data_IF_188574519035
#
_entry.id   IF_188574519035
#
_cell.length_a   1.000
_cell.length_b   1.000
_cell.length_c   1.000
_cell.angle_alpha   90.00
_cell.angle_beta   90.00
_cell.angle_gamma   90.00
#
_symmetry.space_group_name_H-M   'P 1'
#
loop_
_entity.id
_entity.type
_entity.pdbx_description
1 polymer ?
#
# COMPACT_ATOMS: atom_id res chain seq x y z
N UNK A 1 -47.35 -57.69 4.62
CA UNK A 1 -47.19 -56.45 3.93
C UNK A 1 -46.46 -55.56 4.57
N UNK A 2 -44.97 -55.57 4.15
CA UNK A 2 -44.50 -54.49 5.00
C UNK A 2 -43.84 -53.28 4.09
N UNK A 3 -44.47 -52.81 3.82
CA UNK A 3 -43.61 -51.22 2.83
C UNK A 3 -42.62 -50.69 3.88
N UNK A 4 -41.25 -50.77 3.55
CA UNK A 4 -40.16 -50.09 4.39
C UNK A 4 -39.60 -48.56 3.16
N UNK A 5 -40.08 -47.64 4.47
CA UNK A 5 -39.50 -46.12 3.15
C UNK A 5 -37.93 -46.09 3.76
N UNK A 6 -37.27 -45.91 2.62
CA UNK A 6 -35.42 -45.39 2.56
C UNK A 6 -35.69 -44.15 2.42
N UNK A 7 -35.13 -43.72 3.65
CA UNK A 7 -34.73 -42.08 3.84
C UNK A 7 -33.63 -42.06 3.26
N UNK A 8 -33.26 -41.45 1.79
CA UNK A 8 -32.29 -40.39 1.48
C UNK A 8 -31.99 -39.58 2.24
N UNK A 9 -30.84 -39.48 3.09
CA UNK A 9 -30.32 -38.26 3.40
C UNK A 9 -29.31 -37.40 2.47
N UNK A 10 -29.87 -36.89 1.39
CA UNK A 10 -28.97 -35.84 0.83
C UNK A 10 -28.06 -34.37 1.47
N UNK A 11 -26.75 -34.94 1.91
CA UNK A 11 -25.82 -34.18 1.93
C UNK A 11 -25.88 -32.93 1.31
N UNK A 12 -25.98 -31.90 1.26
CA UNK A 12 -25.76 -30.69 0.96
C UNK A 12 -24.66 -30.42 1.19
N UNK A 13 -23.39 -30.48 0.08
CA UNK A 13 -21.96 -29.68 0.65
C UNK A 13 -22.45 -28.17 -0.14
N UNK A 14 -22.29 -27.43 0.83
CA UNK A 14 -22.52 -25.71 0.76
C UNK A 14 -21.01 -25.82 0.43
N UNK A 15 -20.88 -25.06 -1.06
CA UNK A 15 -19.48 -25.07 -1.48
C UNK A 15 -19.66 -23.64 -1.05
N UNK A 16 -18.66 -22.86 -0.02
CA UNK A 16 -18.34 -21.47 0.17
C UNK A 16 -17.20 -21.43 -0.67
N UNK A 17 -18.14 -20.27 -2.12
CA UNK A 17 -17.00 -19.88 -2.79
C UNK A 17 -16.17 -18.80 -2.31
N UNK A 18 -14.95 -18.89 -1.59
CA UNK A 18 -14.12 -18.00 -1.58
C UNK A 18 -14.15 -16.74 -2.90
N UNK A 19 -14.38 -16.13 -2.72
CA UNK A 19 -13.76 -14.80 -3.92
C UNK A 19 -12.27 -15.05 -3.28
N UNK A 20 -10.63 -15.74 -4.71
CA UNK A 20 -10.23 -15.00 -3.95
C UNK A 20 -9.59 -13.45 -4.19
N UNK A 21 -9.10 -12.87 -2.87
CA UNK A 21 -8.72 -11.49 -3.30
C UNK A 21 -7.52 -11.52 -3.91
N UNK A 22 -7.33 -10.88 -5.58
CA UNK A 22 -6.33 -11.04 -6.49
C UNK A 22 -5.36 -10.37 -5.53
N UNK A 23 -4.26 -10.95 -5.16
CA UNK A 23 -3.25 -10.73 -4.76
C UNK A 23 -2.46 -9.48 -5.68
N UNK A 24 -2.10 -8.24 -5.07
CA UNK A 24 -1.07 -7.71 -6.35
C UNK A 24 0.02 -8.02 -6.60
N UNK A 25 0.42 -7.91 -8.08
CA UNK A 25 1.13 -9.17 -8.83
C UNK A 25 2.37 -8.52 -9.87
N UNK A 26 1.91 -6.30 -9.38
CA UNK A 26 2.54 -5.91 -10.07
C UNK A 26 3.73 -5.07 -9.13
N UNK A 27 4.94 -4.84 -9.25
CA UNK A 27 5.78 -3.54 -8.23
C UNK A 27 5.85 -2.16 -9.39
N UNK A 28 5.55 -1.59 -9.11
CA UNK A 28 6.06 -0.10 -9.21
C UNK A 28 7.35 -0.07 -8.89
N UNK A 29 8.37 0.58 -9.84
CA UNK A 29 9.64 0.96 -9.17
C UNK A 29 9.96 2.16 -9.72
N UNK A 30 9.59 2.43 -10.39
CA UNK A 30 9.58 3.97 -10.93
C UNK A 30 8.43 5.03 -11.29
N UNK A 31 8.54 6.02 -11.52
CA UNK A 31 7.63 6.90 -12.22
C UNK A 31 7.23 7.95 -10.53
N UNK A 32 6.77 9.28 -11.14
CA UNK A 32 5.27 9.88 -10.13
C UNK A 32 4.44 9.11 -9.62
N UNK A 33 4.04 8.93 -8.37
CA UNK A 33 3.12 8.03 -7.91
C UNK A 33 2.64 9.01 -6.72
N UNK A 34 1.13 9.34 -6.33
CA UNK A 34 0.80 9.72 -5.12
C UNK A 34 -0.34 9.46 -4.15
N UNK A 35 -0.29 8.93 -3.05
CA UNK A 35 -0.84 8.37 -2.35
C UNK A 35 -1.91 10.12 -1.99
N UNK A 36 -3.34 9.44 -2.87
CA UNK A 36 -4.00 10.68 -2.94
C UNK A 36 -6.04 10.78 -2.20
N UNK A 37 -6.41 11.92 -2.03
CA UNK A 37 -7.22 11.67 -1.10
C UNK A 37 -8.14 12.89 -1.81
N UNK A 38 -9.62 11.91 -2.08
CA UNK A 38 -10.47 12.41 -2.78
C UNK A 38 -11.74 12.78 -2.06
N UNK A 39 -12.92 13.93 -2.75
CA UNK A 39 -14.32 13.44 -1.63
C UNK A 39 -15.24 12.86 -2.82
N UNK A 40 -16.02 12.05 -2.87
CA UNK A 40 -16.81 11.58 -3.60
C UNK A 40 -18.07 10.73 -3.05
N UNK A 41 -18.97 11.03 -3.87
CA UNK A 41 -20.69 10.43 -3.83
C UNK A 41 -20.25 9.11 -2.85
N UNK A 42 -20.33 9.35 -1.18
CA UNK A 42 -20.46 8.00 -0.64
C UNK A 42 -19.21 8.62 0.65
N UNK A 43 -18.43 9.34 0.28
CA UNK A 43 -17.44 10.18 1.78
C UNK A 43 -16.20 10.06 0.67
N UNK A 44 -15.11 10.57 1.78
CA UNK A 44 -13.37 10.27 1.84
C UNK A 44 -13.30 9.21 0.90
N UNK A 45 -12.28 9.07 -0.09
CA UNK A 45 -11.72 8.26 -0.68
C UNK A 45 -9.90 8.29 -0.67
N UNK A 46 -9.77 7.29 -0.08
CA UNK A 46 -8.08 7.54 -0.24
C UNK A 46 -7.47 6.24 -1.78
N UNK A 47 -6.82 6.31 -2.56
CA UNK A 47 -6.08 5.50 -3.44
C UNK A 47 -4.75 6.38 -4.05
N UNK A 48 -4.32 5.66 -5.07
CA UNK A 48 -3.31 5.53 -5.75
C UNK A 48 -3.22 6.58 -7.09
N UNK A 49 -3.06 7.81 -7.15
CA UNK A 49 -2.75 8.21 -8.42
C UNK A 49 -0.84 8.57 -9.51
N UNK A 50 -1.28 8.00 -10.51
CA UNK A 50 -0.40 8.26 -11.17
C UNK A 50 -0.94 9.11 -12.48
N UNK A 51 0.58 10.53 -12.71
CA UNK A 51 -0.12 11.01 -13.62
C UNK A 51 0.81 10.71 -15.02
N UNK A 52 2.08 10.34 -14.64
CA UNK A 52 2.43 9.64 -15.64
C UNK A 52 2.77 7.99 -16.04
N UNK A 53 3.12 7.26 -16.62
CA UNK A 53 3.46 6.35 -16.52
C UNK A 53 4.53 5.33 -15.68
N UNK A 54 4.46 4.56 -14.77
CA UNK A 54 4.89 4.11 -14.06
C UNK A 54 6.01 2.80 -14.44
N UNK A 55 6.71 3.09 -14.01
CA UNK A 55 7.93 1.73 -14.18
C UNK A 55 7.33 0.48 -13.46
N UNK A 56 7.27 -0.44 -14.36
CA UNK A 56 7.39 -1.77 -13.14
C UNK A 56 8.43 -2.85 -13.36
N UNK A 57 8.88 -3.40 -11.80
CA UNK A 57 9.87 -4.94 -12.21
C UNK A 57 9.07 -5.73 -13.68
N UNK A 58 10.35 -6.52 -13.71
CA UNK A 58 10.22 -7.09 -14.86
C UNK A 58 10.05 -6.30 -16.66
N UNK A 59 9.87 -4.97 -16.47
CA UNK A 59 10.50 -4.60 -17.56
C UNK A 59 8.87 -3.91 -18.23
N UNK A 60 7.72 -3.71 -17.56
CA UNK A 60 5.82 -3.17 -18.25
C UNK A 60 6.36 -1.95 -17.05
N UNK A 61 4.90 -1.36 -18.27
CA UNK A 61 4.49 0.07 -17.54
C UNK A 61 3.15 -0.08 -17.12
N UNK A 62 2.52 0.69 -15.91
CA UNK A 62 1.29 0.88 -15.44
C UNK A 62 0.81 2.20 -16.24
N UNK A 63 0.02 2.63 -17.13
CA UNK A 63 -1.01 3.94 -17.65
C UNK A 63 -1.11 4.48 -16.23
N UNK A 64 -0.70 5.93 -16.82
CA UNK A 64 -1.42 7.04 -15.99
C UNK A 64 -2.83 6.85 -15.44
N UNK A 65 -3.76 6.75 -14.13
CA UNK A 65 -4.81 6.63 -14.01
C UNK A 65 -5.03 6.79 -12.11
N UNK A 66 -6.05 6.58 -11.67
CA UNK A 66 -6.63 6.20 -10.41
C UNK A 66 -6.75 4.60 -10.40
N UNK A 67 -6.50 4.68 -9.41
CA UNK A 67 -6.00 2.92 -8.96
C UNK A 67 -6.46 2.56 -7.49
N UNK A 68 -7.03 1.75 -7.11
CA UNK A 68 -7.74 1.34 -5.25
C UNK A 68 -6.30 1.30 -4.70
N UNK A 69 -6.27 1.37 -3.03
CA UNK A 69 -4.95 1.38 -2.65
C UNK A 69 -4.45 0.19 -2.47
N UNK A 70 -4.79 -0.90 -2.85
CA UNK A 70 -4.02 -2.29 -2.98
C UNK A 70 -3.55 -3.02 -4.45
N UNK A 71 -4.20 -1.86 -5.58
CA UNK A 71 -3.87 -2.59 -6.72
C UNK A 71 -2.30 -3.15 -7.55
N UNK A 72 -1.90 -2.78 -6.83
CA UNK A 72 0.28 -3.09 -7.16
C UNK A 72 0.84 -2.64 -5.35
N UNK A 73 2.04 -2.96 -5.51
CA UNK A 73 3.02 -2.89 -5.03
C UNK A 73 4.22 -1.40 -5.20
N UNK A 74 4.05 -0.94 -4.08
CA UNK A 74 4.76 -0.20 -4.47
C UNK A 74 6.49 0.01 -3.84
N UNK A 75 7.06 -0.11 -5.04
CA UNK A 75 8.59 -0.84 -4.72
C UNK A 75 9.71 0.37 -4.11
N UNK A 76 10.46 -0.35 -3.14
CA UNK A 76 11.48 0.48 -2.32
C UNK A 76 12.74 -0.07 -2.66
N UNK A 77 13.66 -0.13 -3.63
CA UNK A 77 14.66 -0.42 -3.91
C UNK A 77 15.54 -0.90 -2.83
N UNK A 78 16.52 -1.26 -2.61
CA UNK A 78 17.89 -0.62 -1.99
C UNK A 78 18.57 -2.58 -1.03
N UNK A 79 18.70 -1.89 0.39
CA UNK A 79 19.30 -0.96 1.29
C UNK A 79 19.65 0.48 0.65
N UNK A 80 19.53 1.52 1.18
CA UNK A 80 19.78 3.07 0.52
C UNK A 80 20.82 3.58 1.27
N UNK A 81 20.83 3.24 2.68
CA UNK A 81 21.79 4.38 3.29
C UNK A 81 22.07 3.55 5.09
N UNK A 82 22.82 3.10 5.44
CA UNK A 82 23.14 2.74 6.93
C UNK A 82 22.32 4.02 7.60
N UNK A 83 21.43 3.42 9.04
CA UNK A 83 21.35 4.03 10.08
C UNK A 83 22.04 5.50 10.64
N UNK A 84 21.87 6.97 10.47
CA UNK A 84 22.88 7.40 10.69
C UNK A 84 23.36 7.14 12.51
N UNK A 85 24.44 7.75 13.03
CA UNK A 85 24.11 7.62 14.64
C UNK A 85 23.86 9.32 15.16
N UNK A 86 23.47 8.56 16.37
CA UNK A 86 22.75 10.08 16.96
C UNK A 86 21.07 10.05 17.18
N UNK A 87 20.69 10.58 18.48
CA UNK A 87 19.15 10.67 18.87
C UNK A 87 18.32 10.77 17.56
N UNK A 88 18.75 12.00 16.82
CA UNK A 88 17.65 12.40 15.83
C UNK A 88 16.98 11.12 14.63
N UNK A 89 18.22 10.51 14.17
CA UNK A 89 17.86 9.77 13.82
C UNK A 89 17.09 8.61 14.12
N UNK A 90 16.81 8.05 15.63
CA UNK A 90 16.15 7.03 16.36
C UNK A 90 15.21 6.54 15.92
N UNK A 91 13.91 7.43 15.01
CA UNK A 91 13.11 7.08 14.72
C UNK A 91 13.12 5.92 13.49
N UNK A 92 14.02 5.84 12.99
CA UNK A 92 14.61 4.89 11.60
C UNK A 92 14.89 3.30 11.67
N UNK A 93 15.36 3.35 13.08
CA UNK A 93 15.79 1.68 13.34
C UNK A 93 16.24 2.03 15.32
N UNK A 94 15.96 0.56 15.71
CA UNK A 94 17.03 0.76 17.37
C UNK A 94 18.58 0.75 16.97
N UNK A 95 19.59 0.64 16.12
CA UNK A 95 20.91 1.02 15.92
C UNK A 95 21.02 1.53 15.21
N UNK A 96 22.58 2.42 15.54
CA UNK A 96 22.85 3.01 14.35
C UNK A 96 23.95 1.87 13.22
N UNK A 97 24.06 2.19 12.03
CA UNK A 97 24.26 1.20 10.85
C UNK A 97 23.90 0.33 10.66
N UNK A 98 22.10 0.64 10.87
CA UNK A 98 20.92 -0.75 10.34
C UNK A 98 20.90 -0.27 9.03
N UNK A 99 20.52 -1.65 8.16
CA UNK A 99 19.81 -0.56 6.76
C UNK A 99 18.62 -0.02 6.58
N UNK A 100 18.79 1.21 5.94
CA UNK A 100 17.48 1.37 5.80
C UNK A 100 17.41 1.55 4.13
N UNK A 101 15.84 1.44 4.12
CA UNK A 101 15.11 1.01 2.63
C UNK A 101 14.10 2.49 2.77
N UNK A 102 14.26 3.53 2.01
CA UNK A 102 13.19 4.77 1.84
C UNK A 102 13.47 5.18 -0.02
N UNK A 103 12.01 5.99 -0.09
CA UNK A 103 11.82 6.25 -1.27
C UNK A 103 12.18 8.16 -0.75
N UNK A 104 12.39 8.78 -1.32
CA UNK A 104 13.09 10.01 -1.11
C UNK A 104 12.26 11.27 -1.07
N UNK A 105 11.98 12.13 -0.64
CA UNK A 105 10.98 13.56 -1.20
C UNK A 105 11.55 14.19 -2.13
N UNK A 106 12.86 13.90 -2.88
CA UNK A 106 13.04 14.36 -4.17
C UNK A 106 13.38 13.48 -5.06
N UNK A 107 12.99 13.69 -6.37
CA UNK A 107 12.97 12.79 -7.24
C UNK A 107 14.09 11.94 -7.80
N UNK A 108 14.04 10.89 -7.94
CA UNK A 108 15.34 9.65 -7.90
C UNK A 108 14.80 9.05 -9.35
N UNK A 109 15.55 8.96 -10.10
CA UNK A 109 15.29 7.96 -11.22
C UNK A 109 15.64 6.97 -11.15
N UNK A 110 15.83 5.82 -10.33
CA UNK A 110 16.10 4.49 -9.51
C UNK A 110 14.96 4.27 -8.88
N UNK A 111 13.74 5.00 -8.32
CA UNK A 111 12.63 4.50 -7.27
C UNK A 111 11.44 5.51 -7.82
N UNK A 112 10.47 4.84 -7.30
CA UNK A 112 9.25 5.59 -6.88
C UNK A 112 9.13 7.12 -6.37
N UNK A 113 8.63 8.29 -7.29
CA UNK A 113 8.81 9.80 -6.66
C UNK A 113 7.50 9.66 -6.18
N UNK A 114 7.13 9.16 -4.23
CA UNK A 114 6.05 9.15 -3.35
C UNK A 114 5.33 10.26 -3.24
N UNK A 115 4.29 10.80 -3.83
CA UNK A 115 3.71 11.84 -3.31
C UNK A 115 2.59 11.44 -2.45
N UNK A 116 2.28 12.37 -1.30
CA UNK A 116 0.87 12.35 -0.73
C UNK A 116 -0.19 14.07 -1.08
N UNK A 117 -1.04 13.18 -2.01
CA UNK A 117 -1.84 14.72 -2.22
C UNK A 117 -3.45 14.66 -1.69
N UNK A 118 -3.68 15.76 -1.90
CA UNK A 118 -5.31 16.65 -1.20
C UNK A 118 -5.40 17.33 -2.89
N UNK A 119 -5.26 17.23 -4.24
CA UNK A 119 -5.40 18.15 -5.43
C UNK A 119 -7.12 17.68 -5.35
N UNK A 120 -7.83 17.12 -5.47
CA UNK A 120 -8.42 16.58 -6.05
C UNK A 120 -9.82 17.11 -4.68
N UNK A 121 -9.08 17.67 -3.62
CA UNK A 121 -10.18 18.52 -2.70
C UNK A 121 -10.35 20.52 -2.97
N UNK A 122 -11.37 20.33 -3.71
CA UNK A 122 -11.28 21.58 -4.09
C UNK A 122 -11.65 22.44 -2.57
N UNK A 123 -10.62 23.68 -2.37
CA UNK A 123 -10.95 24.79 -1.32
C UNK A 123 -12.02 25.42 -1.22
N UNK A 124 -12.88 25.63 -2.34
CA UNK A 124 -13.86 26.16 -2.45
C UNK A 124 -15.12 25.46 -1.95
N UNK A 125 -14.70 24.08 -1.45
CA UNK A 125 -15.63 23.22 -0.92
C UNK A 125 -15.76 23.21 0.53
N UNK A 126 -15.40 24.33 1.54
CA UNK A 126 -15.72 24.75 2.47
C UNK A 126 -14.46 23.49 3.40
N UNK A 127 -13.44 22.53 3.12
CA UNK A 127 -12.36 22.15 3.92
C UNK A 127 -11.57 22.96 4.65
N UNK A 128 -11.24 23.09 5.75
CA UNK A 128 -10.91 23.65 6.74
C UNK A 128 -9.95 23.26 7.62
N UNK A 129 -9.37 22.09 7.67
CA UNK A 129 -8.07 21.27 8.11
C UNK A 129 -8.13 19.60 7.22
N UNK A 130 -6.80 19.11 7.25
CA UNK A 130 -6.60 18.11 6.54
C UNK A 130 -5.38 17.32 7.57
N UNK A 131 -5.30 16.12 7.87
CA UNK A 131 -4.61 15.18 8.83
C UNK A 131 -4.51 14.16 8.19
N UNK A 132 -3.29 13.43 8.07
CA UNK A 132 -2.60 12.30 7.85
C UNK A 132 -2.77 11.30 9.09
N UNK A 133 -2.27 10.19 8.91
CA UNK A 133 -2.13 9.77 10.19
C UNK A 133 -1.45 8.20 9.67
N UNK A 134 0.03 7.39 10.16
CA UNK A 134 0.21 6.28 10.15
C UNK A 134 -0.45 5.34 11.23
N UNK A 135 -1.84 4.81 10.86
CA UNK A 135 -2.63 4.36 12.04
C UNK A 135 -1.44 2.69 12.17
N UNK A 136 -0.61 2.27 11.03
CA UNK A 136 0.15 0.86 11.68
C UNK A 136 0.86 0.45 10.06
N UNK A 137 1.63 -0.55 10.53
CA UNK A 137 2.54 -1.53 9.21
C UNK A 137 2.67 -2.83 9.95
N UNK A 138 2.37 -3.75 9.33
CA UNK A 138 2.78 -4.83 9.12
C UNK A 138 3.87 -5.08 8.24
N UNK A 139 4.69 -6.44 8.50
CA UNK A 139 5.43 -6.81 7.31
C UNK A 139 5.38 -8.44 7.12
N UNK A 140 5.69 -8.98 6.29
CA UNK A 140 5.74 -10.57 5.67
C UNK A 140 6.64 -11.25 6.49
N UNK A 141 7.67 -10.78 6.54
CA UNK A 141 8.58 -11.66 7.47
C UNK A 141 8.57 -11.39 8.84
N UNK A 142 7.83 -11.09 9.51
CA UNK A 142 7.45 -10.53 10.97
C UNK A 142 8.60 -10.21 11.63
N UNK A 143 8.52 -9.87 12.84
CA UNK A 143 9.63 -9.47 13.71
C UNK A 143 9.36 -7.49 14.13
N UNK A 144 10.41 -6.98 14.64
CA UNK A 144 10.27 -5.54 14.66
C UNK A 144 10.48 -4.73 13.70
N UNK A 145 9.20 -4.86 12.71
CA UNK A 145 9.71 -3.43 11.28
C UNK A 145 8.99 -2.69 11.69
N UNK A 146 9.81 -1.47 11.85
CA UNK A 146 9.52 0.13 11.41
C UNK A 146 9.26 1.22 10.21
N UNK A 147 8.41 1.47 10.27
CA UNK A 147 7.98 2.49 9.08
C UNK A 147 8.30 3.78 9.50
N UNK A 148 8.30 5.00 9.10
CA UNK A 148 9.05 6.87 9.37
C UNK A 148 8.97 7.32 7.76
N UNK A 149 7.88 7.70 7.92
CA UNK A 149 7.70 9.38 7.19
C UNK A 149 8.39 10.94 7.70
N UNK A 150 9.35 11.78 6.92
CA UNK A 150 10.00 12.66 7.31
C UNK A 150 10.04 13.25 6.41
N UNK A 151 10.25 14.61 6.48
CA UNK A 151 10.94 15.70 5.40
C UNK A 151 12.26 15.67 6.44
N UNK A 152 13.18 16.43 5.08
CA UNK A 152 14.54 17.15 5.35
C UNK A 152 14.41 18.64 5.19
N UNK A 153 15.15 19.20 5.79
CA UNK A 153 15.09 20.76 6.59
C UNK A 153 16.47 20.93 5.08
N UNK A 154 16.50 22.23 4.96
CA UNK A 154 17.37 22.66 3.70
C UNK A 154 19.08 22.52 4.29
N UNK A 155 19.20 22.18 5.59
CA UNK A 155 20.87 21.60 6.22
C UNK A 155 20.67 20.17 6.33
N UNK A 156 19.31 19.17 5.74
CA UNK A 156 19.52 17.72 5.84
C UNK A 156 18.94 16.94 6.99
N UNK A 157 18.85 17.97 8.17
CA UNK A 157 18.25 17.61 9.46
C UNK A 157 17.07 16.99 9.23
N UNK A 158 16.57 16.05 9.73
CA UNK A 158 15.47 15.14 9.66
C UNK A 158 14.18 15.81 10.61
N UNK A 159 12.83 15.88 9.79
CA UNK A 159 11.46 16.29 10.40
C UNK A 159 10.92 15.52 10.50
N UNK A 160 10.83 15.01 11.85
CA UNK A 160 9.87 13.50 11.81
C UNK A 160 8.16 14.02 11.24
N UNK A 161 7.25 13.03 10.77
CA UNK A 161 6.33 13.37 10.43
C UNK A 161 5.06 12.06 11.34
N UNK A 162 5.47 10.73 10.70
CA UNK A 162 5.18 10.02 11.71
C UNK A 162 6.66 8.45 11.60
N UNK A 163 6.21 8.01 12.86
CA UNK A 163 7.21 6.65 13.03
C UNK A 163 6.40 5.65 13.92
N UNK A 164 6.61 4.07 13.66
CA UNK A 164 5.84 2.68 14.33
C UNK A 164 6.91 2.82 15.06
N UNK A 165 7.88 3.53 15.60
CA UNK A 165 8.96 3.81 16.91
C UNK A 165 8.34 4.71 17.72
N UNK A 166 7.97 6.01 17.58
CA UNK A 166 7.30 7.03 18.41
C UNK A 166 5.61 6.91 17.93
N UNK A 167 4.88 6.01 19.12
CA UNK A 167 3.29 6.53 18.78
C UNK A 167 2.67 8.13 19.39
N UNK A 168 3.78 8.77 19.52
CA UNK A 168 3.40 10.47 20.09
C UNK A 168 3.30 10.79 18.13
N UNK A 169 4.27 10.44 17.83
CA UNK A 169 4.74 10.94 16.57
C UNK A 169 3.90 9.75 15.06
N UNK A 170 2.73 9.66 15.37
CA UNK A 170 2.35 9.00 14.52
C UNK A 170 0.94 10.06 13.12
N UNK A 171 0.86 11.27 13.34
CA UNK A 171 -0.28 12.10 12.55
C UNK A 171 0.41 13.66 12.13
N UNK A 172 0.17 13.82 11.14
CA UNK A 172 0.65 15.18 10.78
C UNK A 172 -0.06 15.88 10.01
N UNK A 173 -0.44 17.28 9.98
CA UNK A 173 -1.28 18.12 9.37
C UNK A 173 -0.44 17.81 7.36
N UNK A 174 -1.92 17.89 7.04
CA UNK A 174 -1.98 18.00 5.16
C UNK A 174 -2.30 19.59 4.89
N UNK A 175 -2.11 20.61 3.77
CA UNK A 175 -2.63 21.25 3.10
C UNK A 175 -3.90 20.93 2.43
N UNK A 176 -5.11 21.34 2.00
CA UNK A 176 -5.83 21.24 0.93
C UNK A 176 -5.52 21.89 -0.59
N UNK A 177 -5.54 20.96 -1.52
CA UNK A 177 -5.69 21.47 -2.77
C UNK A 177 -4.25 21.02 -3.00
N UNK A 178 -3.33 20.71 -2.52
CA UNK A 178 -1.89 20.57 -2.99
C UNK A 178 -1.31 19.06 -2.75
N UNK A 179 0.19 18.65 -3.45
CA UNK A 179 0.55 17.60 -2.92
C UNK A 179 1.65 18.11 -2.30
N UNK A 180 2.96 17.08 -1.61
CA UNK A 180 3.69 17.07 -0.78
C UNK A 180 4.47 15.83 -1.16
N UNK A 181 6.08 15.63 -1.24
CA UNK A 181 6.73 14.61 -1.31
C UNK A 181 7.82 14.59 -0.04
N UNK A 182 7.12 13.43 1.16
CA UNK A 182 7.93 13.10 1.95
C UNK A 182 9.27 12.28 1.77
N UNK A 183 9.97 11.71 2.84
CA UNK A 183 10.60 10.45 2.54
C UNK A 183 10.15 9.27 3.15
N UNK A 184 10.22 8.28 2.89
CA UNK A 184 8.86 7.35 3.66
C UNK A 184 9.98 6.02 3.63
N UNK A 185 10.32 5.53 4.64
CA UNK A 185 11.39 5.01 5.39
C UNK A 185 11.25 3.54 6.23
N UNK A 186 11.98 2.53 6.21
CA UNK A 186 11.43 0.61 6.44
C UNK A 186 12.95 0.67 6.97
N UNK A 187 12.77 0.11 8.26
CA UNK A 187 14.33 -0.41 8.79
C UNK A 187 14.79 -2.21 8.21
N UNK A 188 13.83 -2.66 7.20
CA UNK A 188 14.10 -3.95 6.62
C UNK A 188 13.52 -4.49 5.58
N UNK A 189 13.79 -5.50 4.94
CA UNK A 189 13.07 -6.05 4.28
C UNK A 189 11.62 -6.72 4.20
N UNK A 190 11.01 -6.86 3.18
CA UNK A 190 9.76 -7.68 3.08
C UNK A 190 8.51 -6.73 2.47
N UNK A 191 7.51 -7.45 2.33
CA UNK A 191 6.29 -7.20 1.87
C UNK A 191 5.27 -6.27 2.91
N UNK A 192 4.88 -4.86 3.07
CA UNK A 192 4.76 -4.62 4.36
C UNK A 192 3.24 -3.91 3.22
N UNK A 193 2.07 -4.12 4.51
CA UNK A 193 1.06 -3.32 4.44
C UNK A 193 1.17 -2.07 5.48
N UNK A 194 0.94 -0.77 4.94
CA UNK A 194 0.51 0.56 5.44
C UNK A 194 -0.69 0.61 5.51
N UNK A 195 -1.03 0.62 6.55
CA UNK A 195 -2.29 1.42 7.00
C UNK A 195 -2.48 3.35 7.53
N UNK A 196 -3.10 3.68 6.00
CA UNK A 196 -2.97 4.99 6.60
C UNK A 196 -4.10 5.93 6.64
N UNK A 197 -4.44 6.61 7.41
CA UNK A 197 -5.58 7.48 7.80
C UNK A 197 -5.39 9.07 7.28
N UNK A 198 -6.87 9.59 6.25
CA UNK A 198 -7.06 10.74 6.29
C UNK A 198 -8.32 11.15 6.90
N UNK A 199 -7.65 12.27 7.83
CA UNK A 199 -8.57 12.89 8.53
C UNK A 199 -9.04 14.49 7.92
N UNK A 200 -10.13 14.79 7.44
CA UNK A 200 -10.65 16.09 7.30
C UNK A 200 -11.70 16.89 8.10
N UNK A 201 -11.74 18.00 8.31
CA UNK A 201 -12.88 18.71 8.93
C UNK A 201 -13.74 19.77 7.47
N UNK A 202 -14.72 19.78 7.31
CA UNK A 202 -15.37 20.92 6.30
C UNK A 202 -16.28 21.61 7.56
N UNK A 203 -16.54 23.15 6.96
CA UNK A 203 -17.27 24.06 7.76
C UNK A 203 -18.59 23.99 6.90
N UNK A 204 -19.07 23.21 6.20
CA UNK A 204 -20.27 23.47 5.44
C UNK A 204 -20.36 24.59 4.53
N UNK A 205 -19.82 25.74 4.18
CA UNK A 205 -19.69 27.07 3.58
C UNK A 205 -19.91 26.50 1.91
N UNK A 206 -18.87 25.44 1.12
CA UNK A 206 -19.26 24.88 0.30
C UNK A 206 -20.68 23.72 -0.11
N UNK A 207 -20.08 23.31 -0.98
CA UNK A 207 -21.81 22.07 -1.20
C UNK A 207 -21.08 20.72 -0.44
N UNK A 208 -20.25 20.52 0.34
CA UNK A 208 -20.13 19.83 1.26
C UNK A 208 -20.64 20.09 2.86
N UNK A 209 -21.39 19.38 3.36
CA UNK A 209 -22.07 19.41 4.88
C UNK A 209 -20.97 19.55 5.75
N UNK A 210 -21.06 20.83 6.63
CA UNK A 210 -20.38 20.82 7.67
C UNK A 210 -19.52 19.43 8.25
N UNK A 211 -18.86 18.91 9.20
CA UNK A 211 -18.23 17.98 9.76
C UNK A 211 -17.15 17.24 9.70
N UNK A 212 -16.57 16.01 10.10
CA UNK A 212 -15.32 15.45 9.92
C UNK A 212 -16.01 14.32 9.32
N UNK A 213 -14.94 14.12 8.39
CA UNK A 213 -15.01 13.09 7.68
C UNK A 213 -13.27 12.03 7.42
N UNK A 214 -13.97 10.63 7.55
CA UNK A 214 -12.10 10.47 7.93
C UNK A 214 -12.27 8.63 7.21
N UNK A 215 -10.97 8.38 6.71
CA UNK A 215 -10.78 7.16 5.95
C UNK A 215 -9.49 6.52 5.80
N UNK A 216 -9.70 5.27 6.05
CA UNK A 216 -8.63 4.49 6.35
C UNK A 216 -8.60 3.17 5.77
N UNK A 217 -7.17 3.29 4.77
CA UNK A 217 -6.85 2.20 3.47
C UNK A 217 -5.36 1.57 3.90
N UNK A 218 -5.21 0.96 3.11
CA UNK A 218 -4.09 -0.26 3.22
C UNK A 218 -3.43 -0.02 1.79
N UNK A 219 -2.26 0.76 2.38
CA UNK A 219 -0.98 0.54 0.46
C UNK A 219 -0.25 -0.57 0.74
N UNK A 220 0.47 -1.31 -0.39
CA UNK A 220 1.31 -2.39 0.04
C UNK A 220 2.76 -2.02 -0.64
N UNK A 221 3.92 -2.03 -0.05
CA UNK A 221 5.35 -1.95 -0.37
C UNK A 221 5.69 -3.24 -0.39
N UNK A 222 6.88 -3.47 -1.47
CA UNK A 222 7.65 -4.50 -1.70
C UNK A 222 9.34 -3.86 -1.22
N UNK A 223 9.68 -3.84 -0.18
CA UNK A 223 10.47 -3.06 0.80
C UNK A 223 12.06 -4.38 0.02
N UNK A 224 13.30 -4.13 -0.34
CA UNK A 224 14.24 -4.48 -0.68
C UNK A 224 14.11 -5.59 -1.77
N UNK A 225 15.12 -5.42 -3.10
CA UNK A 225 15.36 -5.95 -3.66
C UNK A 225 15.16 -7.39 -3.93
N UNK A 226 15.23 -8.09 -3.13
CA UNK A 226 14.37 -9.43 -2.79
C UNK A 226 13.12 -9.57 -2.87
N UNK A 227 12.34 -9.16 -1.74
CA UNK A 227 10.70 -9.02 -1.83
C UNK A 227 10.29 -8.14 -3.00
N UNK A 228 10.91 -7.19 -3.89
CA UNK A 228 10.58 -6.84 -5.39
C UNK A 228 10.60 -8.02 -6.12
N UNK A 229 11.62 -8.73 -6.44
CA UNK A 229 11.43 -9.73 -7.33
C UNK A 229 10.69 -11.14 -6.89
N UNK A 230 10.12 -11.34 -5.71
CA UNK A 230 9.38 -12.30 -4.71
C UNK A 230 7.63 -11.97 -5.09
N UNK A 231 7.77 -10.97 -5.20
CA UNK A 231 6.08 -10.64 -6.13
C UNK A 231 5.98 -11.53 -7.36
N UNK A 232 4.58 -12.38 -7.30
CA UNK A 232 4.80 -13.00 -8.56
C UNK A 232 4.72 -12.33 -9.63
N UNK A 233 4.85 -12.16 -10.85
CA UNK A 233 4.47 -11.69 -12.26
C UNK A 233 2.95 -12.05 -12.49
N UNK A 234 2.11 -11.69 -13.13
CA UNK A 234 0.95 -12.01 -13.92
C UNK A 234 1.03 -12.90 -14.88
N UNK A 235 2.00 -13.12 -15.40
CA UNK A 235 2.41 -14.28 -16.27
C UNK A 235 2.52 -15.31 -15.56
N UNK A 236 3.17 -15.45 -14.16
CA UNK A 236 3.80 -16.32 -13.62
C UNK A 236 2.36 -17.24 -13.20
N UNK A 237 1.51 -16.59 -12.88
CA UNK A 237 -0.09 -17.72 -12.15
C UNK A 237 -0.98 -17.90 -13.06
N UNK A 238 -0.85 -17.44 -14.15
CA UNK A 238 -1.54 -18.26 -15.22
C UNK A 238 -0.91 -19.47 -15.58
N UNK A 239 0.72 -19.87 -15.79
CA UNK A 239 1.48 -20.59 -16.17
C UNK A 239 1.18 -21.41 -15.12
N UNK A 240 1.12 -21.04 -13.69
CA UNK A 240 0.82 -22.35 -12.80
C UNK A 240 -0.44 -22.46 -12.75
N UNK A 241 -1.85 -22.26 -12.66
CA UNK A 241 -2.87 -22.27 -12.60
C UNK A 241 -3.02 -23.63 -14.35
N UNK A 242 -2.19 -23.21 -15.22
CA UNK A 242 -2.57 -23.88 -16.43
C UNK A 242 -2.00 -25.30 -16.45
N UNK A 243 -0.69 -25.06 -15.27
CA UNK A 243 -0.34 -26.53 -15.10
C UNK A 243 -0.83 -27.52 -14.14
N UNK A 244 -1.52 -26.53 -13.35
CA UNK A 244 -2.17 -27.56 -12.54
C UNK A 244 -3.76 -28.06 -12.74
N UNK A 245 -4.15 -27.54 -14.09
CA UNK A 245 -5.47 -27.73 -14.42
C UNK A 245 -4.87 -29.21 -15.27
N UNK A 246 -3.85 -28.78 -16.20
CA UNK A 246 -3.25 -30.04 -16.91
C UNK A 246 -3.34 -30.96 -16.28
N UNK A 247 -2.77 -31.02 -14.96
CA UNK A 247 -2.23 -32.42 -14.35
C UNK A 247 -3.69 -32.69 -13.59
N UNK A 248 -4.09 -31.94 -13.22
CA UNK A 248 -5.69 -32.76 -12.36
C UNK A 248 -6.33 -33.64 -13.81
N UNK A 249 -6.28 -32.99 -14.82
CA UNK A 249 -7.61 -33.55 -16.37
C UNK A 249 -6.64 -34.66 -15.82
N UNK A 250 -5.07 -35.17 -16.31
CA UNK A 250 -4.43 -36.08 -16.86
C UNK A 250 -4.66 -37.14 -15.43
N UNK A 251 -4.43 -36.86 -13.97
CA UNK A 251 -5.11 -37.61 -12.89
C UNK A 251 -6.26 -38.24 -13.23
N UNK A 252 -7.44 -37.60 -13.50
CA UNK A 252 -9.09 -37.96 -14.02
C UNK A 252 -8.86 -39.10 -14.89
N UNK A 253 -8.33 -39.02 -15.97
CA UNK A 253 -7.82 -39.87 -17.02
C UNK A 253 -7.83 -41.51 -16.94
N UNK A 254 -6.44 -41.02 -15.53
CA UNK A 254 -6.08 -42.46 -15.13
C UNK A 254 -6.56 -42.82 -14.26
N UNK A 255 -7.82 -42.71 -14.03
CA UNK A 255 -8.58 -43.31 -12.40
C UNK A 255 -9.83 -43.94 -13.43
N UNK A 256 -10.06 -43.50 -14.75
CA UNK A 256 -11.33 -44.33 -15.66
C UNK A 256 -10.95 -45.29 -16.29
N UNK A 257 -9.32 -45.49 -16.48
CA UNK A 257 -8.86 -46.72 -17.71
C UNK A 257 -8.39 -47.81 -16.83
#
# INVERSE_FOLDING_TARGET
MRIGIRSILALGICLLAFSPTQAATVVAIGGHLDIGVAYEPGGLHLHMHAEDPLDTYGGGTIAPAEFDSDAFYIGVPGPSFPRPAGATWAFLSSSAGDPIFYLPQSSDPAKPFLGFATEELDPLDGWTSMQWELVGATNSLGGASHVSIWSSDTFGSPILRASTLDPAADAWAGSIGTHVHYNVGFNREGLYELVLRATLTNDGSGSIAAGTYTEEETFLFAVGDTSIAAVPEPGTLVAVGTLMATLGLRRRRARLG
#
